data_IF_643932142897
#
_entry.id   IF_643932142897
#
_cell.length_a   1.000
_cell.length_b   1.000
_cell.length_c   1.000
_cell.angle_alpha   90.00
_cell.angle_beta   90.00
_cell.angle_gamma   90.00
#
_symmetry.space_group_name_H-M   'P 1'
#
loop_
_entity.id
_entity.type
_entity.pdbx_description
1 polymer ?
#
# COMPACT_ATOMS: atom_id res chain seq x y z
N UNK A 1 -22.47 -11.37 -5.48
CA UNK A 1 -23.68 -10.31 -4.90
C UNK A 1 -22.93 -9.83 -3.15
N UNK A 2 -22.90 -9.43 -3.31
CA UNK A 2 -22.27 -8.50 -1.89
C UNK A 2 -23.31 -8.59 -0.96
N UNK A 3 -22.79 -9.17 -0.15
CA UNK A 3 -22.92 -9.08 1.47
C UNK A 3 -23.38 -8.10 2.13
N UNK A 4 -24.43 -7.46 2.23
CA UNK A 4 -25.00 -6.65 3.21
C UNK A 4 -23.74 -6.88 4.58
N UNK A 5 -23.81 -5.51 4.81
CA UNK A 5 -22.02 -5.18 6.14
C UNK A 5 -22.51 -4.22 6.87
N UNK A 6 -22.42 -4.08 8.06
CA UNK A 6 -22.50 -3.46 8.83
C UNK A 6 -21.86 -3.52 10.55
N UNK A 7 -20.92 -2.42 10.84
CA UNK A 7 -20.18 -2.11 11.77
C UNK A 7 -21.28 -1.63 12.59
N UNK A 8 -21.65 -2.43 14.13
CA UNK A 8 -22.82 -2.37 15.41
C UNK A 8 -22.12 -1.84 16.09
N UNK A 9 -20.97 -2.07 16.40
CA UNK A 9 -20.42 -1.66 17.61
C UNK A 9 -18.66 -1.70 17.38
N UNK A 10 -18.35 -0.68 18.69
CA UNK A 10 -16.94 -1.21 18.83
C UNK A 10 -16.70 -0.66 20.39
N UNK A 11 -15.54 -2.03 21.18
CA UNK A 11 -16.32 -1.91 22.68
C UNK A 11 -14.39 -1.89 23.17
N UNK A 12 -13.42 -1.19 23.69
CA UNK A 12 -12.16 -1.00 23.65
C UNK A 12 -12.15 -1.98 25.36
N UNK A 13 -11.89 -3.72 25.29
CA UNK A 13 -11.51 -3.70 26.79
C UNK A 13 -11.22 -3.40 27.95
N UNK A 14 -11.56 -3.75 29.14
CA UNK A 14 -10.97 -3.71 30.68
C UNK A 14 -9.49 -3.28 30.40
N UNK A 15 -8.32 -4.10 29.96
CA UNK A 15 -7.30 -4.03 30.19
C UNK A 15 -6.47 -3.52 28.80
N UNK A 16 -7.41 -2.75 28.04
CA UNK A 16 -6.90 -1.94 26.62
C UNK A 16 -5.98 -1.18 26.72
N UNK A 17 -4.73 -0.74 26.71
CA UNK A 17 -3.30 0.06 26.55
C UNK A 17 -4.23 1.61 26.65
N UNK A 18 -3.97 2.59 27.52
CA UNK A 18 -4.02 3.86 27.15
C UNK A 18 -4.10 4.56 26.36
N UNK A 19 -2.56 4.25 25.57
CA UNK A 19 -2.20 4.40 24.35
C UNK A 19 -2.74 4.25 22.97
N UNK A 20 -3.93 3.29 23.45
CA UNK A 20 -4.80 3.06 22.43
C UNK A 20 -6.04 3.94 22.31
N UNK A 21 -6.72 3.50 23.89
CA UNK A 21 -7.78 4.23 23.88
C UNK A 21 -8.18 5.51 24.44
N UNK A 22 -7.19 6.08 24.37
CA UNK A 22 -6.65 7.59 24.70
C UNK A 22 -7.93 7.84 25.86
N UNK A 23 -9.18 8.57 25.29
CA UNK A 23 -10.24 9.30 25.97
C UNK A 23 -11.29 8.15 26.29
N UNK A 24 -11.16 6.82 25.33
CA UNK A 24 -12.47 6.09 25.44
C UNK A 24 -12.44 5.12 26.87
N UNK A 25 -13.53 5.29 27.62
CA UNK A 25 -13.73 4.50 28.82
C UNK A 25 -13.37 2.59 28.78
N UNK A 26 -12.67 2.38 29.26
CA UNK A 26 -12.84 0.74 29.82
C UNK A 26 -13.84 -0.20 29.42
N UNK A 27 -14.69 -0.83 28.70
CA UNK A 27 -15.06 -1.90 28.63
C UNK A 27 -16.93 -1.23 28.35
N UNK A 28 -16.38 0.31 28.17
CA UNK A 28 -18.08 0.66 27.06
C UNK A 28 -18.17 0.31 26.05
N UNK A 29 -19.05 0.10 25.89
CA UNK A 29 -20.08 -0.44 24.20
C UNK A 29 -19.75 1.13 23.62
N UNK A 30 -19.77 1.50 22.38
CA UNK A 30 -19.89 2.48 21.31
C UNK A 30 -20.30 1.84 20.19
N UNK A 31 -21.76 1.83 20.32
CA UNK A 31 -22.69 1.65 19.00
C UNK A 31 -22.81 2.89 18.19
N UNK A 32 -22.88 2.39 17.33
CA UNK A 32 -23.49 3.35 15.68
C UNK A 32 -24.73 2.91 15.37
N UNK A 33 -25.71 2.18 16.09
CA UNK A 33 -26.76 1.96 15.67
C UNK A 33 -27.95 2.35 16.77
N UNK A 34 -28.92 2.58 16.76
CA UNK A 34 -29.73 2.61 18.30
C UNK A 34 -30.58 1.70 18.07
N UNK A 35 -30.72 1.15 16.69
CA UNK A 35 -31.79 -0.02 16.83
C UNK A 35 -31.23 -1.53 17.39
N UNK A 36 -30.29 -1.36 17.70
CA UNK A 36 -30.01 -2.62 18.59
C UNK A 36 -29.87 -2.42 19.85
N UNK A 37 -29.86 -3.34 20.60
CA UNK A 37 -29.37 -3.46 22.02
C UNK A 37 -28.52 -4.54 22.36
N UNK A 38 -27.51 -4.31 23.57
CA UNK A 38 -26.24 -5.25 23.29
C UNK A 38 -26.10 -5.31 24.49
N UNK A 39 -25.98 -6.60 25.32
CA UNK A 39 -26.42 -6.69 26.85
C UNK A 39 -24.78 -7.37 26.80
N UNK A 40 -24.42 -6.86 27.82
CA UNK A 40 -22.95 -6.91 28.01
C UNK A 40 -22.53 -6.39 29.58
N UNK A 41 -21.91 -7.62 30.31
CA UNK A 41 -20.84 -7.10 31.31
C UNK A 41 -20.09 -6.19 31.67
N UNK A 42 -20.47 -5.17 32.21
CA UNK A 42 -18.61 -4.04 32.79
C UNK A 42 -17.74 -4.47 32.62
N UNK A 43 -17.26 -5.43 33.63
CA UNK A 43 -16.51 -6.80 33.45
C UNK A 43 -15.87 -7.72 33.23
N UNK A 44 -16.94 -8.05 31.99
CA UNK A 44 -16.37 -9.11 31.30
C UNK A 44 -15.66 -9.00 30.03
N UNK A 45 -15.00 -9.40 29.64
CA UNK A 45 -14.52 -8.91 27.69
C UNK A 45 -15.64 -9.67 26.90
N UNK A 46 -16.38 -9.95 26.97
CA UNK A 46 -17.41 -11.02 26.47
C UNK A 46 -18.84 -9.73 26.45
N UNK A 47 -19.52 -10.13 25.45
CA UNK A 47 -20.73 -9.91 25.15
C UNK A 47 -21.63 -10.74 25.46
N UNK A 48 -22.92 -10.54 25.79
CA UNK A 48 -24.04 -11.89 26.20
C UNK A 48 -24.95 -12.09 25.69
N UNK A 49 -25.56 -11.36 24.45
CA UNK A 49 -26.45 -11.35 24.24
C UNK A 49 -26.85 -10.21 22.58
N UNK A 50 -27.33 -10.02 21.81
CA UNK A 50 -27.67 -8.89 21.20
C UNK A 50 -29.08 -8.58 20.74
N UNK A 51 -29.84 -8.02 20.75
CA UNK A 51 -31.02 -7.78 20.00
C UNK A 51 -31.39 -6.59 19.06
N UNK A 52 -31.81 -6.83 17.68
CA UNK A 52 -32.96 -5.72 17.36
C UNK A 52 -34.17 -4.82 17.91
N UNK A 53 -33.65 -3.95 18.13
CA UNK A 53 -34.82 -3.18 19.38
C UNK A 53 -36.00 -2.98 18.34
N UNK A 54 -35.69 -2.61 16.99
CA UNK A 54 -36.61 -2.28 16.10
C UNK A 54 -36.38 -2.38 14.54
N UNK A 55 -37.07 -2.55 13.34
CA UNK A 55 -36.68 -2.74 12.17
C UNK A 55 -36.19 -1.65 11.36
N UNK A 56 -35.23 -1.32 11.13
CA UNK A 56 -34.56 -0.33 10.30
C UNK A 56 -35.03 -0.49 8.88
N UNK A 57 -35.53 -0.38 7.54
CA UNK A 57 -35.13 -0.66 6.20
C UNK A 57 -34.50 -0.09 5.31
N UNK A 58 -33.61 -1.78 5.16
CA UNK A 58 -32.05 -1.53 4.57
C UNK A 58 -32.06 -0.94 2.78
N UNK A 59 -33.40 -0.49 2.25
CA UNK A 59 -33.42 -0.18 1.23
C UNK A 59 -33.59 1.45 1.16
N UNK A 60 -33.70 1.99 2.03
CA UNK A 60 -33.99 3.42 1.59
C UNK A 60 -33.16 4.68 0.92
N UNK A 61 -32.07 3.84 0.89
CA UNK A 61 -30.44 4.69 -0.38
C UNK A 61 -30.39 3.14 -1.33
N UNK A 62 -30.94 2.07 -1.38
CA UNK A 62 -30.65 1.77 -2.76
C UNK A 62 -30.79 2.13 -3.45
N UNK A 63 -30.01 2.21 -4.96
CA UNK A 63 -29.61 2.72 -6.05
C UNK A 63 -30.57 1.67 -6.81
N UNK A 64 -31.17 2.21 -8.09
CA UNK A 64 -32.00 1.36 -9.20
C UNK A 64 -30.79 0.61 -9.88
N UNK A 65 -29.59 0.28 -9.67
CA UNK A 65 -28.90 -0.29 -10.13
C UNK A 65 -28.61 -1.23 -9.51
N UNK A 66 -29.04 -1.76 -8.44
CA UNK A 66 -28.75 -2.67 -7.43
C UNK A 66 -27.83 -2.73 -6.66
N UNK A 67 -27.12 -1.51 -6.29
CA UNK A 67 -26.32 -1.27 -5.03
C UNK A 67 -27.35 -0.59 -4.01
N UNK A 68 -26.86 -1.55 -3.10
CA UNK A 68 -27.47 -1.11 -1.63
C UNK A 68 -26.52 -0.44 -0.83
N UNK A 69 -27.15 0.80 -0.34
CA UNK A 69 -26.48 2.22 0.18
C UNK A 69 -26.68 2.06 1.79
N UNK A 70 -25.89 1.98 2.47
CA UNK A 70 -26.14 2.42 4.38
C UNK A 70 -25.69 3.50 4.28
N UNK A 71 -25.72 4.48 4.90
CA UNK A 71 -25.46 5.65 5.50
C UNK A 71 -25.60 5.89 7.08
N UNK A 72 -24.09 5.85 7.66
CA UNK A 72 -24.57 5.78 9.39
C UNK A 72 -23.35 7.47 9.51
N UNK A 73 -23.93 8.40 10.44
CA UNK A 73 -23.37 9.27 11.20
C UNK A 73 -23.08 9.34 12.64
N UNK A 74 -21.64 9.14 12.85
CA UNK A 74 -20.97 9.70 14.02
C UNK A 74 -20.67 10.89 14.88
N UNK A 75 -22.02 11.41 15.60
CA UNK A 75 -21.74 12.83 16.32
C UNK A 75 -21.54 12.73 17.82
N UNK A 76 -20.80 13.77 17.88
CA UNK A 76 -20.28 14.30 19.69
C UNK A 76 -19.90 15.43 19.85
N UNK A 77 -19.83 15.70 21.42
CA UNK A 77 -18.54 16.93 21.53
C UNK A 77 -17.33 17.07 21.01
N UNK A 78 -16.68 17.91 21.11
CA UNK A 78 -15.09 17.84 20.65
C UNK A 78 -14.48 17.13 21.94
N UNK A 79 -13.36 16.31 21.63
CA UNK A 79 -12.66 15.50 23.00
C UNK A 79 -13.41 14.20 23.38
N UNK A 80 -15.00 13.86 22.66
CA UNK A 80 -15.51 12.74 23.50
C UNK A 80 -14.83 11.31 22.70
N UNK A 81 -14.06 11.05 22.19
CA UNK A 81 -13.40 9.96 21.67
C UNK A 81 -13.67 10.17 20.14
N UNK A 82 -14.50 10.60 19.41
CA UNK A 82 -15.02 10.22 17.65
C UNK A 82 -13.87 9.90 16.97
N UNK A 83 -12.84 10.55 16.41
CA UNK A 83 -11.49 10.29 16.01
C UNK A 83 -10.58 8.83 16.78
N UNK A 84 -10.68 9.00 17.83
CA UNK A 84 -9.80 7.77 18.71
C UNK A 84 -10.98 6.39 18.48
N UNK A 85 -12.31 6.42 18.35
CA UNK A 85 -12.85 5.07 18.14
C UNK A 85 -12.39 4.75 16.28
N UNK A 86 -12.25 5.96 15.72
CA UNK A 86 -11.54 4.97 14.60
C UNK A 86 -9.95 4.67 14.30
N UNK A 87 -9.36 5.59 15.35
CA UNK A 87 -8.15 5.20 15.33
C UNK A 87 -7.98 3.26 15.85
N UNK A 88 -8.86 3.03 17.01
CA UNK A 88 -9.00 1.91 17.08
C UNK A 88 -9.32 0.84 16.21
N UNK A 89 -10.24 1.10 15.14
CA UNK A 89 -10.18 0.36 14.05
C UNK A 89 -9.46 -0.13 13.32
N UNK A 90 -8.63 1.32 13.32
CA UNK A 90 -7.23 0.89 12.15
C UNK A 90 -6.61 0.25 12.74
N UNK A 91 -6.43 0.54 13.91
CA UNK A 91 -5.09 -0.50 14.96
C UNK A 91 -6.00 -1.93 14.85
N UNK A 92 -7.41 -2.51 14.90
CA UNK A 92 -7.92 -3.53 14.79
C UNK A 92 -7.64 -4.50 13.63
N UNK A 93 -8.10 -3.33 12.24
CA UNK A 93 -7.62 -4.09 11.22
C UNK A 93 -6.12 -4.44 10.66
N UNK A 94 -5.01 -3.28 11.53
CA UNK A 94 -3.70 -3.79 11.09
C UNK A 94 -3.36 -5.21 11.80
N UNK A 95 -3.49 -5.09 13.18
CA UNK A 95 -3.25 -6.51 13.58
C UNK A 95 -3.93 -7.84 13.21
N UNK A 96 -5.28 -7.68 13.00
CA UNK A 96 -5.90 -8.52 11.78
C UNK A 96 -4.84 -9.10 10.88
N UNK A 97 -4.47 -8.19 9.67
CA UNK A 97 -3.83 -8.29 8.52
C UNK A 97 -2.46 -8.66 9.13
N UNK A 98 -2.06 -8.81 10.26
CA UNK A 98 -0.57 -9.08 10.79
C UNK A 98 -0.62 -10.45 11.33
N UNK A 99 -2.32 -10.92 11.34
CA UNK A 99 -1.88 -12.43 11.93
C UNK A 99 -1.87 -13.39 10.72
N UNK A 100 -1.20 -14.11 11.17
CA UNK A 100 -0.52 -15.35 9.99
C UNK A 100 -1.15 -16.39 10.11
N UNK A 101 -2.09 -16.35 11.34
CA UNK A 101 -3.27 -17.63 10.80
C UNK A 101 -4.27 -17.49 10.25
N UNK A 102 -4.53 -16.19 9.85
CA UNK A 102 -5.73 -15.66 8.60
C UNK A 102 -4.85 -15.54 7.44
N UNK A 103 -4.07 -15.28 7.14
CA UNK A 103 -2.67 -15.17 5.69
C UNK A 103 -1.54 -15.39 6.28
N UNK A 104 -1.28 -16.41 5.44
CA UNK A 104 0.53 -16.93 5.40
C UNK A 104 1.74 -15.74 5.41
N UNK A 105 0.93 -14.85 4.50
CA UNK A 105 1.77 -13.34 3.55
C UNK A 105 1.13 -12.41 4.59
N UNK A 106 1.16 -11.96 6.14
CA UNK A 106 0.40 -10.76 6.92
C UNK A 106 1.74 -9.59 6.58
N UNK A 107 0.48 -8.49 6.69
CA UNK A 107 0.97 -6.90 6.70
C UNK A 107 2.51 -6.83 6.78
N UNK A 108 3.07 -7.09 8.08
CA UNK A 108 4.21 -7.11 8.84
C UNK A 108 5.62 -7.88 8.10
N UNK A 109 5.10 -9.27 7.81
CA UNK A 109 6.25 -9.91 7.14
C UNK A 109 6.55 -9.09 5.91
N UNK A 110 5.47 -8.98 4.72
CA UNK A 110 5.42 -8.02 3.54
C UNK A 110 6.66 -6.70 3.93
N UNK A 111 6.57 -5.99 4.45
CA UNK A 111 7.48 -4.93 5.45
C UNK A 111 8.71 -5.12 5.57
N UNK A 112 8.65 -6.12 6.17
CA UNK A 112 10.09 -6.57 6.56
C UNK A 112 10.87 -7.45 5.75
N UNK A 113 10.53 -7.76 5.01
CA UNK A 113 11.04 -8.59 3.54
C UNK A 113 11.37 -7.41 2.71
N UNK A 114 10.78 -6.18 2.46
CA UNK A 114 11.17 -4.80 1.54
C UNK A 114 12.40 -4.29 2.36
N UNK A 115 12.44 -4.35 3.93
CA UNK A 115 13.32 -3.59 4.63
C UNK A 115 14.75 -4.80 4.25
N UNK A 116 14.32 -6.13 4.57
CA UNK A 116 15.40 -7.12 4.44
C UNK A 116 16.40 -6.78 3.25
N UNK A 117 15.82 -7.25 2.16
CA UNK A 117 15.99 -6.54 0.47
C UNK A 117 17.08 -5.27 0.73
N UNK A 118 16.53 -3.90 1.27
CA UNK A 118 17.30 -3.06 1.41
C UNK A 118 18.72 -3.50 2.39
N UNK A 119 18.70 -4.13 3.21
CA UNK A 119 19.65 -4.37 4.04
C UNK A 119 20.99 -5.13 3.15
N UNK A 120 20.34 -6.54 2.72
CA UNK A 120 21.32 -7.09 1.35
C UNK A 120 21.74 -6.37 0.52
N UNK A 121 21.06 -5.19 -0.23
CA UNK A 121 21.77 -4.58 -1.00
C UNK A 121 23.08 -3.77 -0.63
N UNK A 122 22.63 -3.02 0.45
CA UNK A 122 23.10 -1.90 1.23
C UNK A 122 24.47 -2.75 1.65
N UNK A 123 24.57 -3.80 2.58
CA UNK A 123 25.62 -4.80 2.68
C UNK A 123 26.27 -5.01 0.89
N UNK A 124 25.74 -5.76 0.35
CA UNK A 124 26.45 -5.80 -0.84
C UNK A 124 27.25 -4.92 -1.90
N UNK A 125 26.66 -3.24 -1.54
CA UNK A 125 27.33 -2.33 -2.28
C UNK A 125 28.25 -2.40 -1.12
N UNK A 126 28.42 -2.05 0.02
CA UNK A 126 29.09 -1.52 1.22
C UNK A 126 31.05 -2.65 0.83
N UNK A 127 30.22 -4.11 1.16
CA UNK A 127 31.28 -4.72 0.37
C UNK A 127 32.29 -4.78 -1.05
N UNK A 128 31.73 -4.46 -1.48
CA UNK A 128 32.09 -3.82 -2.93
C UNK A 128 32.94 -2.40 -2.81
N UNK A 129 32.42 -1.65 -2.59
CA UNK A 129 33.31 -0.43 -2.31
C UNK A 129 34.45 -0.31 -1.10
N UNK A 130 34.39 -0.97 -0.20
CA UNK A 130 35.58 -1.67 0.77
C UNK A 130 36.31 -2.50 0.19
N UNK A 131 36.15 -3.37 -0.64
CA UNK A 131 36.95 -3.90 -1.69
C UNK A 131 38.10 -3.12 -2.79
N UNK A 132 37.41 -1.94 -3.00
CA UNK A 132 38.00 -1.43 -4.18
C UNK A 132 39.85 -0.30 -3.39
N UNK A 133 40.76 -0.44 -4.16
CA UNK A 133 41.74 0.12 -4.15
C UNK A 133 41.50 1.51 -4.57
N UNK A 134 42.82 2.32 -3.64
CA UNK A 134 42.63 4.09 -3.98
C UNK A 134 42.80 4.76 -5.69
N UNK A 135 43.00 3.59 -6.61
CA UNK A 135 43.03 3.84 -8.01
C UNK A 135 41.44 4.13 -8.59
N UNK A 136 40.80 5.50 -9.15
CA UNK A 136 40.00 5.28 -9.88
C UNK A 136 40.35 4.74 -11.20
N UNK A 137 39.13 4.42 -11.35
CA UNK A 137 38.59 4.12 -12.94
C UNK A 137 37.40 4.37 -13.20
N UNK A 138 37.18 5.28 -14.60
CA UNK A 138 35.49 5.63 -14.77
C UNK A 138 34.68 5.15 -14.58
N UNK A 139 34.75 3.64 -14.47
CA UNK A 139 33.56 2.50 -14.21
C UNK A 139 33.47 2.82 -12.74
N UNK A 140 34.28 2.78 -11.98
CA UNK A 140 34.10 2.34 -10.45
C UNK A 140 33.42 4.03 -10.14
N UNK A 141 33.75 5.22 -10.54
CA UNK A 141 33.32 6.65 -10.67
C UNK A 141 32.01 6.46 -10.86
N UNK A 142 31.70 5.78 -11.55
CA UNK A 142 30.08 5.82 -12.27
C UNK A 142 29.43 5.35 -11.12
N UNK A 143 29.62 4.09 -11.01
CA UNK A 143 29.16 3.20 -10.04
C UNK A 143 29.44 3.36 -8.94
N UNK A 144 29.94 4.31 -8.12
CA UNK A 144 29.88 5.02 -6.83
C UNK A 144 28.90 6.11 -6.62
N UNK A 145 29.05 6.77 -7.94
CA UNK A 145 27.78 7.71 -8.35
C UNK A 145 26.04 7.36 -8.26
N UNK A 146 26.04 5.86 -8.71
CA UNK A 146 25.14 5.79 -8.85
C UNK A 146 24.41 4.87 -7.47
N UNK A 147 25.21 4.26 -6.58
CA UNK A 147 25.45 3.68 -5.05
C UNK A 147 24.79 5.15 -4.44
N UNK A 148 25.38 5.95 -4.34
CA UNK A 148 25.31 7.22 -3.62
C UNK A 148 23.45 7.22 -3.93
N UNK A 149 23.39 7.65 -5.53
CA UNK A 149 21.44 8.15 -5.85
C UNK A 149 20.92 7.26 -5.06
N UNK A 150 21.10 6.20 -5.56
CA UNK A 150 19.95 4.63 -5.10
C UNK A 150 19.76 4.92 -3.46
N UNK A 151 20.86 5.27 -2.46
CA UNK A 151 20.03 5.55 -1.31
C UNK A 151 20.16 6.99 -0.69
N UNK A 152 19.29 7.58 -2.41
CA UNK A 152 19.80 8.98 -1.80
C UNK A 152 20.57 10.13 -1.14
N UNK A 153 21.86 9.47 -1.22
CA UNK A 153 22.58 10.23 -0.36
C UNK A 153 23.21 11.38 -0.89
N UNK A 154 22.21 12.96 -0.58
CA UNK A 154 23.10 14.47 -0.51
C UNK A 154 24.50 14.08 -0.73
N UNK A 155 25.13 14.35 -1.53
CA UNK A 155 26.73 14.41 -1.67
C UNK A 155 26.87 15.55 -2.70
N UNK A 156 27.51 16.17 -2.41
CA UNK A 156 28.21 17.83 -3.06
C UNK A 156 29.26 17.00 -4.24
N UNK A 157 28.78 17.01 -5.78
CA UNK A 157 29.68 16.52 -6.51
C UNK A 157 30.84 17.94 -6.59
N UNK A 158 30.53 18.96 -6.48
CA UNK A 158 31.59 20.25 -6.01
C UNK A 158 32.99 20.22 -5.12
N UNK A 159 32.70 19.08 -4.42
CA UNK A 159 33.66 19.08 -3.00
C UNK A 159 34.76 18.12 -3.40
N UNK A 160 34.39 17.57 -3.80
CA UNK A 160 35.14 16.60 -4.07
C UNK A 160 35.94 16.31 -5.74
N UNK A 161 37.26 16.84 -5.39
CA UNK A 161 38.58 16.77 -6.51
C UNK A 161 38.81 15.05 -6.60
N UNK A 162 38.49 14.30 -5.56
CA UNK A 162 39.50 13.31 -5.21
C UNK A 162 38.44 12.40 -4.82
N UNK A 163 38.64 11.49 -5.98
CA UNK A 163 37.76 10.04 -5.62
C UNK A 163 37.84 9.51 -4.02
N UNK A 164 39.27 8.78 -3.59
CA UNK A 164 39.23 8.56 -2.41
C UNK A 164 38.13 9.54 -1.54
N UNK A 165 38.03 10.55 -1.61
CA UNK A 165 36.99 11.44 -0.46
C UNK A 165 35.98 10.95 -0.48
N UNK A 166 35.29 11.22 -1.74
CA UNK A 166 33.75 10.53 -2.80
C UNK A 166 33.88 9.08 -2.22
N UNK A 167 35.01 7.77 -2.06
CA UNK A 167 34.41 6.59 -1.55
C UNK A 167 34.67 6.65 -0.03
N UNK A 168 35.07 7.48 0.58
CA UNK A 168 35.31 7.49 2.02
C UNK A 168 33.63 8.05 2.48
N UNK A 169 33.87 8.89 2.08
CA UNK A 169 32.08 9.79 2.23
C UNK A 169 30.59 8.49 2.20
N UNK A 170 30.68 7.66 0.92
CA UNK A 170 29.87 6.75 0.69
C UNK A 170 29.83 5.19 1.26
N UNK A 171 30.99 5.08 1.69
CA UNK A 171 31.49 4.14 2.99
C UNK A 171 30.84 4.51 4.01
N UNK A 172 30.98 5.97 4.73
CA UNK A 172 30.51 6.12 5.86
C UNK A 172 29.16 6.52 5.62
N UNK A 173 27.95 6.99 4.92
CA UNK A 173 26.75 7.02 4.79
C UNK A 173 26.45 5.81 4.92
N UNK A 174 26.78 4.77 4.03
CA UNK A 174 26.30 3.61 3.35
C UNK A 174 26.28 2.59 4.86
N UNK A 175 27.38 2.48 5.38
CA UNK A 175 27.76 2.53 7.00
C UNK A 175 26.51 2.71 7.47
N UNK A 176 26.46 4.10 7.70
CA UNK A 176 25.20 4.55 8.93
C UNK A 176 23.56 4.00 8.17
N UNK A 177 23.54 4.16 6.81
CA UNK A 177 22.34 3.57 6.82
C UNK A 177 22.14 2.15 6.42
N UNK A 178 23.05 1.18 6.64
CA UNK A 178 22.60 -0.50 7.04
C UNK A 178 22.52 -0.19 8.90
N UNK A 179 23.02 0.61 9.86
CA UNK A 179 22.98 0.38 10.79
C UNK A 179 21.52 1.15 11.34
N UNK A 180 21.06 2.62 10.28
CA UNK A 180 19.77 2.36 10.44
C UNK A 180 18.77 1.03 9.65
N UNK A 181 19.08 1.02 8.86
CA UNK A 181 17.78 -0.18 7.65
C UNK A 181 17.96 -0.98 9.00
N UNK A 182 18.94 -1.91 9.81
CA UNK A 182 18.83 -3.31 10.89
C UNK A 182 17.80 -2.13 12.39
N UNK A 183 17.90 -1.41 12.86
CA UNK A 183 17.50 -0.21 13.77
C UNK A 183 15.92 -0.50 13.47
N UNK A 184 15.62 -0.02 12.34
CA UNK A 184 14.62 0.12 11.60
C UNK A 184 13.71 -1.06 11.39
N UNK A 185 14.44 -2.28 10.91
CA UNK A 185 13.44 -3.59 11.26
C UNK A 185 13.02 -3.94 12.68
N UNK A 186 13.97 -3.80 13.84
CA UNK A 186 13.72 -4.26 14.95
C UNK A 186 13.13 -3.40 15.46
N UNK A 187 12.70 -1.92 15.59
CA UNK A 187 11.64 -0.97 15.87
C UNK A 187 9.93 -1.53 15.32
N UNK A 188 10.43 -1.81 14.24
CA UNK A 188 9.00 -2.45 13.65
C UNK A 188 8.44 -3.45 13.99
N UNK A 189 9.42 -4.43 14.39
CA UNK A 189 8.73 -5.66 15.34
C UNK A 189 8.68 -5.39 16.74
N UNK A 190 9.45 -4.58 17.65
CA UNK A 190 8.59 -4.40 18.90
C UNK A 190 7.42 -3.32 18.63
N UNK A 191 7.40 -2.63 17.62
CA UNK A 191 5.86 -2.03 17.25
C UNK A 191 5.39 -2.67 17.49
N UNK A 192 4.99 -3.70 16.51
CA UNK A 192 4.21 -4.99 16.41
C UNK A 192 3.62 -5.02 17.71
N UNK A 193 4.59 -5.81 18.40
CA UNK A 193 4.31 -6.41 19.68
C UNK A 193 3.87 -5.55 20.95
N UNK A 194 4.39 -4.33 20.77
CA UNK A 194 3.52 -3.39 21.89
C UNK A 194 1.70 -3.27 21.36
N UNK A 195 1.55 -3.50 20.09
CA UNK A 195 0.17 -3.15 19.61
C UNK A 195 -0.38 -4.31 20.05
N UNK A 196 0.19 -5.56 19.34
CA UNK A 196 -0.42 -6.95 19.94
C UNK A 196 -0.55 -7.56 20.98
N UNK A 197 -0.16 -6.73 21.73
CA UNK A 197 0.08 -7.08 23.24
C UNK A 197 -1.05 -6.00 23.82
N UNK A 198 -0.83 -4.48 23.77
CA UNK A 198 -1.65 -3.68 24.25
C UNK A 198 -3.21 -3.58 24.24
N UNK A 199 -3.32 -3.62 22.18
CA UNK A 199 -4.57 -3.78 22.01
C UNK A 199 -5.55 -4.92 22.16
N UNK A 200 -6.59 -4.18 22.75
CA UNK A 200 -7.74 -5.32 23.47
C UNK A 200 -8.92 -4.38 22.91
N UNK A 201 -10.01 -5.08 22.37
CA UNK A 201 -11.03 -4.42 21.78
C UNK A 201 -12.11 -5.90 21.18
N UNK A 202 -13.03 -5.51 21.10
CA UNK A 202 -13.96 -6.07 20.71
C UNK A 202 -15.09 -5.66 19.50
N UNK A 203 -15.06 -6.13 17.49
CA UNK A 203 -15.82 -5.16 17.51
C UNK A 203 -16.86 -6.78 17.05
N UNK A 204 -17.89 -5.41 16.93
CA UNK A 204 -19.24 -5.81 16.68
C UNK A 204 -19.82 -5.59 15.39
N UNK A 205 -20.22 -6.78 14.33
CA UNK A 205 -20.38 -6.48 13.02
C UNK A 205 -21.51 -7.19 12.92
N UNK A 206 -22.78 -7.14 11.56
CA UNK A 206 -23.40 -8.00 10.74
C UNK A 206 -22.87 -8.27 9.19
N UNK A 207 -23.22 -9.35 9.09
CA UNK A 207 -23.02 -9.68 7.79
C UNK A 207 -24.46 -10.80 7.22
N UNK A 208 -25.04 -10.42 6.30
CA UNK A 208 -26.23 -11.05 6.08
C UNK A 208 -27.01 -11.30 6.77
N UNK A 209 -27.74 -10.57 7.72
CA UNK A 209 -28.26 -10.79 8.95
C UNK A 209 -27.98 -11.16 9.85
N UNK A 210 -26.72 -12.11 10.13
CA UNK A 210 -26.02 -12.64 11.27
C UNK A 210 -24.75 -11.65 12.18
N UNK A 211 -25.23 -11.61 13.43
CA UNK A 211 -24.34 -11.09 14.20
C UNK A 211 -23.09 -11.54 14.73
N UNK A 212 -21.42 -11.15 14.38
CA UNK A 212 -20.72 -11.66 15.01
C UNK A 212 -19.96 -10.62 15.89
N UNK A 213 -19.23 -11.18 16.76
CA UNK A 213 -18.38 -10.63 17.85
C UNK A 213 -16.70 -11.01 17.23
N UNK A 214 -15.81 -10.05 16.73
CA UNK A 214 -14.65 -10.26 17.02
C UNK A 214 -13.53 -10.02 17.86
N UNK A 215 -12.75 -10.74 18.93
CA UNK A 215 -12.16 -10.00 20.15
C UNK A 215 -10.91 -10.40 20.19
N UNK A 216 -10.33 -9.47 19.84
CA UNK A 216 -8.68 -9.55 20.05
C UNK A 216 -8.28 -9.02 21.84
N UNK A 217 -7.78 -10.58 22.36
CA UNK A 217 -7.11 -10.17 23.34
C UNK A 217 -6.27 -11.11 23.50
N UNK A 218 -4.95 -10.78 24.32
CA UNK A 218 -3.46 -11.35 24.86
C UNK A 218 -3.28 -12.23 23.39
N UNK A 219 -2.68 -11.33 22.09
CA UNK A 219 -2.57 -11.79 21.26
C UNK A 219 -3.10 -12.66 20.16
N UNK A 220 -4.39 -12.90 20.44
CA UNK A 220 -4.89 -13.57 20.27
C UNK A 220 -6.22 -13.61 19.80
N UNK A 221 -7.55 -13.74 18.51
CA UNK A 221 -8.06 -13.35 17.77
C UNK A 221 -9.19 -14.29 18.63
N UNK A 222 -10.55 -14.02 18.92
CA UNK A 222 -11.63 -14.85 19.11
C UNK A 222 -12.63 -14.05 18.42
N UNK A 223 -13.75 -15.79 18.10
CA UNK A 223 -14.71 -15.32 17.04
C UNK A 223 -15.57 -15.73 18.15
N UNK A 224 -17.16 -14.74 17.62
CA UNK A 224 -18.18 -16.14 17.98
C UNK A 224 -19.60 -15.33 17.16
N UNK A 225 -20.60 -15.66 17.20
CA UNK A 225 -22.11 -15.65 16.76
C UNK A 225 -22.84 -15.12 18.00
N UNK A 226 -23.39 -13.69 17.72
CA UNK A 226 -24.65 -13.61 18.60
C UNK A 226 -25.74 -13.35 17.88
N UNK A 227 -26.48 -14.31 18.71
CA UNK A 227 -28.24 -13.64 19.03
C UNK A 227 -28.84 -13.20 20.19
N UNK A 228 -30.09 -13.27 20.68
CA UNK A 228 -30.77 -12.38 21.18
C UNK A 228 -30.47 -12.48 22.04
N UNK A 229 -30.00 -13.81 22.92
CA UNK A 229 -30.28 -14.15 24.56
C UNK A 229 -28.76 -15.98 24.60
N UNK A 230 -28.15 -15.28 23.05
CA UNK A 230 -26.72 -16.79 23.39
C UNK A 230 -25.72 -16.08 22.65
N UNK A 231 -24.56 -16.53 23.07
CA UNK A 231 -23.42 -16.20 22.12
C UNK A 231 -22.38 -17.48 22.35
N UNK A 232 -22.89 -17.66 21.07
CA UNK A 232 -22.21 -19.22 20.92
C UNK A 232 -20.48 -18.67 19.98
N UNK A 233 -19.29 -19.69 20.83
CA UNK A 233 -17.63 -19.29 20.04
C UNK A 233 -17.71 -20.24 19.06
N UNK A 234 -16.97 -19.67 18.14
CA UNK A 234 -16.38 -20.47 16.91
C UNK A 234 -15.20 -20.58 16.42
N UNK A 235 -14.51 -21.52 15.78
CA UNK A 235 -13.39 -21.60 15.74
C UNK A 235 -12.60 -20.79 14.86
N UNK A 236 -12.03 -19.66 15.21
CA UNK A 236 -11.67 -18.92 13.81
C UNK A 236 -11.08 -18.97 13.24
N UNK A 237 -9.87 -19.68 13.20
CA UNK A 237 -9.30 -20.02 12.00
C UNK A 237 -9.75 -21.01 10.88
N UNK A 238 -11.10 -21.45 11.29
CA UNK A 238 -12.01 -22.12 10.32
C UNK A 238 -12.77 -21.60 10.13
N UNK A 239 -13.62 -20.81 10.59
CA UNK A 239 -15.00 -20.08 10.66
C UNK A 239 -15.04 -18.56 10.37
N UNK A 240 -14.09 -17.73 10.50
CA UNK A 240 -13.64 -16.54 10.03
C UNK A 240 -12.69 -16.24 8.87
N UNK A 241 -13.30 -16.10 7.36
CA UNK A 241 -12.70 -15.76 6.06
C UNK A 241 -12.47 -14.44 6.30
N UNK A 242 -11.16 -13.85 6.06
CA UNK A 242 -11.16 -12.17 5.69
C UNK A 242 -11.85 -11.66 4.46
N UNK A 243 -12.02 -12.45 3.66
CA UNK A 243 -12.53 -12.01 2.31
C UNK A 243 -14.25 -11.76 2.74
N UNK A 244 -14.60 -12.11 3.65
CA UNK A 244 -16.00 -12.31 3.92
C UNK A 244 -16.37 -10.58 5.14
N UNK A 245 -14.88 -10.08 5.16
CA UNK A 245 -14.51 -9.08 6.06
C UNK A 245 -14.36 -8.29 5.05
N UNK A 246 -15.38 -6.90 5.02
CA UNK A 246 -15.65 -5.63 4.47
C UNK A 246 -13.71 -5.46 4.06
N UNK A 247 -14.37 -4.84 2.71
CA UNK A 247 -13.32 -4.10 2.41
C UNK A 247 -13.57 -2.73 1.97
N UNK A 248 -12.35 -1.89 2.74
CA UNK A 248 -12.96 -0.51 3.29
C UNK A 248 -12.44 0.76 2.39
N UNK A 249 -13.04 1.20 2.00
CA UNK A 249 -11.79 3.00 1.82
C UNK A 249 -12.23 4.24 2.60
N UNK A 250 -11.03 4.06 3.44
CA UNK A 250 -11.78 5.19 3.87
C UNK A 250 -10.78 6.67 3.31
N UNK A 251 -11.94 7.63 3.56
CA UNK A 251 -11.49 9.27 3.12
C UNK A 251 -11.32 9.73 4.25
N UNK A 252 -9.94 10.35 4.60
CA UNK A 252 -9.62 11.38 5.48
C UNK A 252 -8.86 12.63 5.39
N UNK A 253 -9.94 13.92 5.21
CA UNK A 253 -9.41 15.01 4.56
C UNK A 253 -9.13 15.77 6.16
N UNK A 254 -8.35 15.21 7.36
CA UNK A 254 -8.30 16.04 8.63
C UNK A 254 -7.31 15.87 8.57
N UNK A 255 -6.33 16.62 8.07
CA UNK A 255 -4.82 17.43 8.01
C UNK A 255 -3.73 16.85 9.05
N UNK A 256 -4.67 16.96 10.45
CA UNK A 256 -3.81 16.83 11.68
C UNK A 256 -4.10 15.76 12.40
N UNK A 257 -4.86 14.37 11.55
CA UNK A 257 -4.42 13.35 11.68
C UNK A 257 -3.77 12.12 10.79
N UNK A 258 -4.10 10.90 11.36
CA UNK A 258 -3.38 10.03 10.62
C UNK A 258 -1.73 9.99 10.26
N UNK A 259 -1.06 10.92 11.38
CA UNK A 259 0.56 11.08 11.05
C UNK A 259 1.28 10.14 11.81
N UNK A 260 2.24 9.66 10.81
CA UNK A 260 2.87 8.20 11.12
C UNK A 260 4.25 8.37 12.02
N UNK A 261 4.61 9.91 12.10
CA UNK A 261 5.54 10.28 13.08
C UNK A 261 5.09 10.60 14.52
N UNK A 262 3.51 10.88 15.10
CA UNK A 262 2.73 10.42 15.80
C UNK A 262 2.23 9.62 16.51
N UNK A 263 1.57 8.67 15.38
CA UNK A 263 0.50 7.37 15.59
C UNK A 263 1.62 6.00 15.76
N UNK A 264 2.79 6.40 14.86
CA UNK A 264 3.68 5.19 14.61
C UNK A 264 3.70 4.53 12.78
N UNK A 265 4.64 3.98 12.47
CA UNK A 265 5.05 3.72 11.17
C UNK A 265 3.35 2.32 11.13
N UNK A 266 2.57 1.58 11.86
CA UNK A 266 2.11 0.61 11.39
C UNK A 266 0.89 1.54 10.69
N UNK A 267 0.40 2.86 10.88
CA UNK A 267 -0.32 3.36 10.10
C UNK A 267 -0.24 3.24 8.25
N UNK A 268 1.35 3.83 7.71
CA UNK A 268 1.28 3.54 6.95
C UNK A 268 1.09 2.50 5.83
N UNK A 269 1.40 1.34 6.55
CA UNK A 269 0.81 0.19 6.03
C UNK A 269 -0.49 -0.08 5.36
N UNK A 270 -1.59 1.09 6.08
CA UNK A 270 -2.63 0.73 5.81
C UNK A 270 -3.57 2.11 4.61
N UNK A 271 -2.36 2.65 4.46
CA UNK A 271 -2.06 3.65 3.33
C UNK A 271 -1.99 2.94 1.97
N UNK A 272 -1.41 1.51 1.88
CA UNK A 272 -1.05 1.04 0.66
C UNK A 272 -2.01 0.07 0.03
N UNK A 273 -2.48 0.61 -1.31
CA UNK A 273 -3.10 0.05 -2.14
C UNK A 273 -2.76 -1.54 -2.97
N UNK A 274 -1.41 -1.72 -2.92
CA UNK A 274 -1.11 -2.71 -3.77
C UNK A 274 -0.58 -3.87 -2.67
N UNK A 275 -0.89 -3.83 -1.37
CA UNK A 275 -0.82 -5.08 -0.76
C UNK A 275 -1.27 -6.33 -0.93
N UNK A 276 -1.82 -6.24 -2.30
CA UNK A 276 -2.88 -7.49 -2.33
C UNK A 276 -4.26 -7.74 -1.97
N UNK A 277 -4.70 -6.78 -1.26
CA UNK A 277 -6.07 -6.68 -0.46
C UNK A 277 -5.52 -7.49 1.14
N UNK A 278 -4.17 -7.43 1.47
CA UNK A 278 -3.74 -7.93 2.65
C UNK A 278 -4.65 -7.85 4.03
N UNK A 279 -4.79 -6.51 3.43
CA UNK A 279 -5.48 -5.30 4.72
C UNK A 279 -7.02 -5.17 3.90
N UNK A 280 -8.09 -5.63 4.80
CA UNK A 280 -9.21 -5.14 4.33
C UNK A 280 -10.07 -3.34 4.51
N UNK A 281 -8.68 -2.43 4.80
CA UNK A 281 -8.73 -1.33 4.27
C UNK A 281 -7.80 -0.67 3.85
N UNK A 282 -7.83 0.44 3.09
CA UNK A 282 -7.18 1.56 2.62
C UNK A 282 -7.52 2.71 3.05
N UNK A 283 -6.80 3.55 3.58
CA UNK A 283 -6.89 4.93 4.09
C UNK A 283 -6.30 5.58 2.64
N UNK A 284 -7.28 6.96 2.09
CA UNK A 284 -7.11 8.01 1.30
C UNK A 284 -7.03 9.23 1.74
N UNK A 285 -6.41 10.21 1.66
CA UNK A 285 -5.57 10.37 0.60
C UNK A 285 -3.98 9.62 0.89
N UNK A 286 -2.90 9.35 0.40
CA UNK A 286 -1.88 8.74 0.68
C UNK A 286 -1.08 9.49 1.49
N UNK A 287 -0.60 9.08 2.83
CA UNK A 287 0.00 10.05 3.46
C UNK A 287 1.52 9.76 4.28
N UNK A 288 2.36 10.63 3.88
CA UNK A 288 3.93 10.40 3.93
C UNK A 288 4.60 11.05 5.30
N UNK A 289 4.58 10.57 6.47
CA UNK A 289 4.56 11.52 7.33
C UNK A 289 3.57 12.41 8.23
N UNK A 290 2.46 12.59 7.31
CA UNK A 290 1.45 12.87 7.58
C UNK A 290 0.89 13.95 6.72
N UNK A 291 1.88 14.11 5.56
CA UNK A 291 1.86 14.89 4.52
C UNK A 291 0.98 13.98 3.80
N UNK A 292 0.32 14.99 2.30
CA UNK A 292 -0.07 14.73 1.61
C UNK A 292 -0.17 15.69 0.17
N UNK A 293 0.04 15.49 -0.74
CA UNK A 293 -0.19 16.23 -2.28
C UNK A 293 -1.59 16.40 -2.89
N UNK A 294 -2.13 17.67 -2.49
CA UNK A 294 -3.29 18.08 -2.64
C UNK A 294 -3.94 18.40 -4.10
N UNK A 295 -2.90 18.43 -4.86
CA UNK A 295 -3.09 18.52 -6.08
C UNK A 295 -3.14 17.29 -6.85
N UNK A 296 -1.92 16.15 -6.46
CA UNK A 296 -1.73 14.66 -6.73
C UNK A 296 -3.16 14.45 -6.46
N UNK A 297 -4.27 14.38 -5.40
CA UNK A 297 -5.19 13.59 -5.13
C UNK A 297 -6.36 14.40 -6.38
N UNK A 298 -6.21 15.79 -6.48
CA UNK A 298 -7.36 16.40 -7.43
C UNK A 298 -7.01 15.46 -8.59
N UNK A 299 -5.61 15.34 -9.09
CA UNK A 299 -5.05 14.56 -10.37
C UNK A 299 -6.13 12.73 -10.59
N UNK A 300 -6.04 12.39 -9.25
CA UNK A 300 -6.39 11.25 -9.09
C UNK A 300 -7.64 10.37 -8.99
N UNK A 301 -8.22 11.56 -8.29
CA UNK A 301 -9.94 11.78 -8.08
C UNK A 301 -10.25 11.83 -9.67
N UNK A 302 -9.99 13.02 -10.59
CA UNK A 302 -10.16 13.47 -11.60
C UNK A 302 -10.25 11.69 -12.73
N UNK A 303 -8.69 11.19 -12.42
CA UNK A 303 -8.24 10.05 -13.32
C UNK A 303 -9.73 8.63 -12.96
N UNK A 304 -10.19 8.73 -11.45
CA UNK A 304 -10.87 7.65 -10.94
C UNK A 304 -12.43 8.31 -11.50
N UNK A 305 -12.61 9.25 -11.41
CA UNK A 305 -14.49 9.56 -12.27
C UNK A 305 -14.06 9.29 -13.69
N UNK A 306 -13.08 9.55 -14.62
CA UNK A 306 -13.35 9.08 -15.92
C UNK A 306 -13.05 7.73 -16.46
N UNK A 307 -12.48 6.79 -15.34
CA UNK A 307 -12.30 5.97 -14.93
C UNK A 307 -14.02 4.98 -14.98
N UNK A 308 -14.66 5.71 -14.38
CA UNK A 308 -16.31 5.48 -13.95
C UNK A 308 -16.84 5.62 -15.39
N UNK A 309 -16.75 7.04 -15.87
CA UNK A 309 -17.66 7.53 -16.81
C UNK A 309 -17.53 6.79 -18.38
N UNK A 310 -15.74 6.03 -18.58
CA UNK A 310 -15.65 5.43 -19.98
C UNK A 310 -15.87 4.39 -19.33
N UNK A 311 -16.10 3.35 -18.02
CA UNK A 311 -16.77 1.93 -18.16
C UNK A 311 -18.28 2.23 -17.95
N UNK A 312 -18.85 2.82 -18.06
CA UNK A 312 -20.27 2.96 -18.18
C UNK A 312 -20.61 3.11 -19.59
N UNK A 313 -19.37 4.18 -20.30
CA UNK A 313 -19.98 4.30 -21.73
C UNK A 313 -20.02 2.75 -22.49
N UNK A 314 -18.31 2.23 -21.96
CA UNK A 314 -18.13 0.78 -22.81
C UNK A 314 -19.28 -0.09 -22.97
N UNK A 315 -19.99 -0.23 -21.74
CA UNK A 315 -20.95 -1.17 -21.31
C UNK A 315 -22.25 -0.34 -21.85
N UNK A 316 -23.11 0.58 -21.80
CA UNK A 316 -24.10 1.22 -22.31
C UNK A 316 -23.45 1.97 -23.70
N UNK A 317 -24.70 1.81 -24.55
CA UNK A 317 -24.78 2.20 -26.06
C UNK A 317 -24.97 3.95 -25.78
N UNK A 318 -25.33 4.07 -24.59
CA UNK A 318 -25.59 5.68 -24.29
C UNK A 318 -26.07 5.86 -22.52
N UNK A 319 -25.40 6.73 -22.52
CA UNK A 319 -24.92 7.12 -21.34
C UNK A 319 -25.41 8.57 -20.65
N UNK A 320 -26.20 9.07 -20.32
CA UNK A 320 -26.36 10.40 -19.54
C UNK A 320 -25.85 10.66 -18.06
N UNK A 321 -24.89 12.08 -18.43
CA UNK A 321 -24.13 12.60 -17.37
C UNK A 321 -25.13 12.80 -16.66
N UNK A 322 -24.88 12.94 -15.04
CA UNK A 322 -26.20 13.68 -14.11
C UNK A 322 -27.28 13.49 -14.79
N UNK A 323 -27.79 12.49 -15.42
CA UNK A 323 -29.24 12.53 -16.01
C UNK A 323 -29.80 13.48 -16.68
N UNK A 324 -28.73 14.40 -17.30
CA UNK A 324 -29.06 15.42 -18.20
C UNK A 324 -28.01 15.46 -19.55
N UNK A 325 -26.74 15.26 -19.30
CA UNK A 325 -26.02 14.98 -20.32
C UNK A 325 -25.43 14.12 -21.28
N UNK A 326 -25.90 13.84 -22.49
CA UNK A 326 -25.57 12.58 -23.45
C UNK A 326 -24.13 12.91 -23.34
N UNK A 327 -23.45 12.20 -23.37
CA UNK A 327 -21.86 11.92 -23.79
C UNK A 327 -22.45 11.41 -25.07
N UNK A 328 -21.62 12.43 -25.81
CA UNK A 328 -21.57 11.46 -27.35
C UNK A 328 -19.92 11.36 -28.12
N UNK A 329 -18.83 11.71 -27.00
CA UNK A 329 -17.48 11.19 -27.56
C UNK A 329 -16.46 11.39 -25.98
N UNK A 330 -15.14 10.90 -26.41
CA UNK A 330 -14.71 11.01 -25.26
C UNK A 330 -13.37 11.23 -25.59
N UNK A 331 -12.37 12.10 -25.76
CA UNK A 331 -11.44 12.38 -26.11
C UNK A 331 -9.79 12.03 -25.67
N UNK A 332 -9.03 10.86 -25.46
CA UNK A 332 -8.26 10.74 -24.45
C UNK A 332 -6.65 11.22 -25.45
N UNK A 333 -6.16 12.23 -24.73
CA UNK A 333 -4.65 12.10 -25.15
C UNK A 333 -3.63 12.24 -24.04
N UNK A 334 -2.36 11.36 -24.71
CA UNK A 334 -1.52 10.91 -23.57
C UNK A 334 -0.78 12.69 -23.30
N UNK A 335 -1.15 12.40 -21.83
CA UNK A 335 -0.01 13.39 -21.02
C UNK A 335 1.41 13.64 -21.60
N UNK A 336 2.17 12.93 -21.87
CA UNK A 336 3.45 13.04 -22.45
C UNK A 336 3.41 12.10 -23.82
N UNK A 337 4.31 12.61 -24.92
CA UNK A 337 3.91 11.67 -26.23
C UNK A 337 5.06 10.70 -25.59
N UNK A 338 5.08 9.73 -26.07
CA UNK A 338 5.59 8.09 -26.31
C UNK A 338 6.98 8.99 -26.16
N UNK A 339 8.06 8.17 -26.28
CA UNK A 339 9.08 8.31 -27.24
C UNK A 339 8.83 7.97 -28.89
N UNK A 340 9.61 8.48 -29.29
CA UNK A 340 9.34 8.04 -30.67
C UNK A 340 10.63 6.62 -30.62
N UNK A 341 9.74 5.80 -31.30
CA UNK A 341 10.55 4.57 -31.39
C UNK A 341 10.35 4.69 -33.13
N UNK A 342 11.80 5.28 -33.46
CA UNK A 342 11.70 4.86 -35.08
C UNK A 342 11.87 4.03 -35.57
N UNK A 343 11.00 3.96 -36.92
CA UNK A 343 10.75 3.22 -37.76
C UNK A 343 11.87 2.44 -38.55
N UNK A 344 11.37 0.91 -38.69
CA UNK A 344 12.06 0.47 -39.88
C UNK A 344 12.80 -0.89 -39.54
N UNK A 345 12.61 -1.91 -39.73
CA UNK A 345 13.92 -3.13 -39.55
C UNK A 345 14.13 -4.06 -38.71
N UNK A 346 14.01 -3.47 -37.63
CA UNK A 346 14.72 -4.98 -36.27
C UNK A 346 13.52 -4.71 -34.97
N UNK A 347 13.61 -5.92 -34.52
CA UNK A 347 12.67 -6.27 -33.55
C UNK A 347 13.08 -5.35 -32.26
N UNK A 348 12.04 -4.41 -32.17
CA UNK A 348 12.08 -2.91 -31.53
C UNK A 348 11.75 -3.28 -29.76
N UNK A 349 12.01 -4.25 -29.26
CA UNK A 349 12.35 -5.00 -28.20
C UNK A 349 13.85 -4.75 -27.86
N UNK A 350 14.87 -5.44 -28.54
CA UNK A 350 16.10 -5.10 -28.18
C UNK A 350 17.01 -3.53 -28.15
N UNK A 351 16.05 -2.69 -28.22
CA UNK A 351 16.18 -1.01 -27.94
C UNK A 351 15.80 -0.80 -26.68
N UNK A 352 14.41 -1.23 -26.57
CA UNK A 352 13.92 -1.06 -24.85
C UNK A 352 14.41 -1.91 -24.06
N UNK A 353 14.94 -1.02 -22.34
CA UNK A 353 15.99 -1.14 -21.46
C UNK A 353 15.12 -2.60 -20.97
N UNK A 354 13.50 -2.37 -21.35
CA UNK A 354 12.41 -3.30 -20.26
C UNK A 354 12.46 -4.20 -21.39
N UNK A 355 12.74 -4.85 -22.92
CA UNK A 355 12.33 -5.04 -23.95
C UNK A 355 12.43 -6.77 -23.57
N UNK A 356 13.34 -7.01 -22.93
CA UNK A 356 14.08 -8.52 -22.61
C UNK A 356 12.71 -8.93 -21.52
N UNK A 357 12.61 -8.53 -21.05
CA UNK A 357 11.45 -8.62 -19.36
C UNK A 357 9.77 -8.18 -20.86
N UNK A 358 9.92 -7.18 -21.33
CA UNK A 358 8.45 -7.24 -21.97
C UNK A 358 8.57 -8.43 -23.28
N UNK A 359 9.35 -9.11 -23.58
CA UNK A 359 9.45 -10.06 -24.48
C UNK A 359 9.04 -11.01 -23.51
N UNK A 360 9.12 -11.63 -22.25
CA UNK A 360 9.25 -12.60 -21.36
C UNK A 360 7.49 -13.03 -20.84
N UNK A 361 7.11 -11.36 -20.66
CA UNK A 361 6.00 -11.76 -20.07
C UNK A 361 4.51 -11.13 -21.38
N UNK A 362 4.98 -10.33 -22.32
CA UNK A 362 4.10 -10.57 -23.43
C UNK A 362 4.36 -10.90 -24.62
N UNK A 363 3.24 -11.98 -25.02
CA UNK A 363 2.98 -12.82 -26.70
C UNK A 363 3.29 -11.90 -27.29
N UNK A 364 4.65 -11.57 -28.81
CA UNK A 364 4.29 -10.78 -29.45
C UNK A 364 3.02 -10.08 -30.45
N UNK A 365 2.07 -11.51 -30.52
CA UNK A 365 0.66 -11.85 -30.98
C UNK A 365 -0.23 -10.78 -30.30
N UNK A 366 -0.16 -10.50 -29.04
CA UNK A 366 -1.23 -9.53 -27.94
C UNK A 366 -0.65 -8.17 -28.33
N UNK A 367 0.52 -7.91 -28.48
CA UNK A 367 1.30 -6.53 -29.08
C UNK A 367 1.30 -6.48 -30.62
N UNK A 368 0.78 -6.78 -31.58
CA UNK A 368 0.38 -6.94 -32.88
C UNK A 368 -1.14 -6.72 -33.12
N UNK A 369 -2.02 -6.84 -32.16
CA UNK A 369 -3.61 -6.85 -32.13
C UNK A 369 -3.36 -4.78 -31.04
N UNK A 370 -2.70 -4.63 -31.11
CA UNK A 370 -2.43 -3.15 -30.79
C UNK A 370 -2.34 -2.13 -31.31
N UNK A 371 -2.02 -2.88 -32.84
CA UNK A 371 -1.21 -1.70 -34.08
C UNK A 371 -1.35 -0.08 -33.36
N UNK A 372 -1.75 0.61 -33.86
CA UNK A 372 -1.31 2.45 -34.12
C UNK A 372 -0.84 2.42 -32.35
N UNK A 373 -1.37 1.46 -31.12
CA UNK A 373 -1.20 1.65 -30.33
C UNK A 373 0.15 1.13 -29.67
N UNK A 374 0.42 0.50 -29.96
CA UNK A 374 1.40 -0.72 -29.85
C UNK A 374 2.89 0.29 -29.31
N UNK A 375 3.63 0.85 -30.02
CA UNK A 375 4.23 2.18 -29.44
C UNK A 375 4.51 2.85 -28.38
N UNK A 376 2.78 3.47 -28.24
CA UNK A 376 2.46 4.15 -26.75
C UNK A 376 2.48 3.01 -25.55
N UNK A 377 1.86 1.92 -26.34
CA UNK A 377 2.12 1.02 -25.13
C UNK A 377 3.25 0.26 -24.33
N UNK A 378 4.29 0.23 -24.99
CA UNK A 378 5.69 -0.01 -25.09
C UNK A 378 6.15 1.31 -24.35
N UNK A 379 6.10 2.40 -24.82
CA UNK A 379 6.65 3.14 -24.21
C UNK A 379 6.54 3.60 -22.83
N UNK A 380 5.08 3.42 -22.59
CA UNK A 380 4.49 3.20 -21.37
C UNK A 380 4.79 2.55 -20.34
N UNK A 381 5.18 1.36 -20.58
CA UNK A 381 5.56 0.26 -20.14
C UNK A 381 6.95 0.29 -19.61
N UNK A 382 8.02 0.98 -20.65
CA UNK A 382 9.36 1.17 -20.82
C UNK A 382 9.77 2.23 -19.96
N UNK A 383 8.86 3.17 -19.38
CA UNK A 383 9.23 4.39 -17.98
C UNK A 383 8.24 3.58 -16.72
N UNK A 384 7.55 2.71 -16.84
CA UNK A 384 6.93 2.36 -15.86
C UNK A 384 7.64 0.86 -14.73
N UNK A 385 8.44 0.04 -15.59
CA UNK A 385 8.86 -0.90 -15.37
C UNK A 385 9.88 -0.60 -14.45
N UNK A 386 10.86 0.11 -14.64
CA UNK A 386 12.09 0.61 -13.84
C UNK A 386 11.59 1.14 -12.32
N UNK A 387 10.15 1.94 -12.37
CA UNK A 387 9.14 2.63 -11.39
C UNK A 387 8.63 1.86 -10.32
N UNK A 388 8.57 0.19 -10.94
CA UNK A 388 7.52 -0.89 -10.09
C UNK A 388 8.71 -1.83 -9.61
N UNK A 389 9.93 -1.54 -10.46
CA UNK A 389 11.26 -2.79 -10.28
C UNK A 389 11.88 -1.90 -8.59
N UNK A 390 11.57 -0.66 -8.28
CA UNK A 390 12.43 -0.28 -7.51
C UNK A 390 11.43 -0.44 -5.97
N UNK A 391 10.09 -1.35 -6.02
CA UNK A 391 9.29 -1.35 -4.97
C UNK A 391 8.39 -2.85 -4.96
N UNK A 392 8.76 -3.47 -6.23
CA UNK A 392 8.11 -4.67 -6.12
C UNK A 392 8.80 -5.73 -7.61
N UNK A 393 10.26 -5.33 -6.97
CA UNK A 393 11.10 -6.77 -7.52
C UNK A 393 10.76 -8.48 -7.30
N UNK A 394 10.26 -8.59 -5.92
CA UNK A 394 9.99 -9.89 -5.75
C UNK A 394 8.23 -9.98 -6.38
N UNK A 395 7.41 -8.97 -7.04
CA UNK A 395 6.79 -9.34 -7.56
C UNK A 395 6.67 -9.53 -9.00
N UNK A 396 7.79 -9.16 -9.58
CA UNK A 396 8.30 -9.08 -11.13
C UNK A 396 8.62 -10.46 -11.73
N UNK A 397 9.77 -10.59 -10.32
CA UNK A 397 10.92 -11.96 -10.38
C UNK A 397 10.34 -13.41 -9.83
N UNK A 398 9.74 -13.10 -9.07
CA UNK A 398 9.27 -14.46 -8.20
C UNK A 398 8.00 -15.13 -9.45
N UNK A 399 9.19 -16.56 -10.45
CA UNK A 399 8.57 -17.21 -10.73
C UNK A 399 9.46 -17.80 -12.22
N UNK A 400 9.91 -16.80 -12.62
CA UNK A 400 10.76 -16.88 -13.82
C UNK A 400 11.54 -17.94 -13.01
N UNK A 401 11.50 -19.25 -14.38
CA UNK A 401 12.64 -20.10 -13.62
C UNK A 401 13.95 -20.77 -14.61
N UNK A 402 13.86 -19.22 -15.26
CA UNK A 402 15.38 -18.94 -15.72
C UNK A 402 16.53 -17.76 -15.26
N UNK A 403 15.56 -17.26 -13.50
CA UNK A 403 15.37 -15.97 -13.49
C UNK A 403 16.90 -15.09 -13.25
N UNK A 404 17.93 -15.73 -12.90
CA UNK A 404 19.28 -15.18 -12.60
C UNK A 404 19.70 -14.43 -13.32
N UNK A 405 19.88 -15.27 -15.14
CA UNK A 405 20.61 -14.76 -16.40
C UNK A 405 19.60 -13.54 -17.22
N UNK A 406 18.12 -13.76 -16.80
CA UNK A 406 17.12 -12.76 -17.39
C UNK A 406 17.36 -11.91 -16.70
N UNK A 407 17.30 -11.98 -15.04
CA UNK A 407 17.73 -10.63 -14.06
C UNK A 407 19.02 -9.87 -14.21
N UNK A 408 19.91 -10.57 -14.17
CA UNK A 408 21.51 -9.90 -14.77
C UNK A 408 21.34 -9.31 -15.61
N UNK A 409 20.92 -10.02 -17.42
CA UNK A 409 20.68 -9.41 -18.47
C UNK A 409 20.02 -8.19 -18.75
N UNK A 410 18.67 -8.31 -18.08
CA UNK A 410 18.48 -6.88 -17.78
C UNK A 410 18.95 -6.21 -16.96
N UNK A 411 19.37 -6.43 -15.99
CA UNK A 411 19.96 -4.97 -14.89
C UNK A 411 21.28 -4.49 -16.23
N UNK A 412 21.89 -5.71 -16.81
CA UNK A 412 23.38 -4.88 -17.47
C UNK A 412 22.41 -4.23 -18.57
N UNK A 413 21.41 -4.64 -19.09
CA UNK A 413 20.88 -3.67 -20.44
C UNK A 413 20.18 -2.24 -19.98
N UNK A 414 19.77 -2.11 -18.81
CA UNK A 414 19.57 -1.19 -18.29
C UNK A 414 20.01 0.44 -18.89
N UNK A 415 19.55 0.73 -20.07
CA UNK A 415 19.47 2.32 -20.55
C UNK A 415 19.35 3.75 -19.56
N UNK A 416 18.67 3.39 -18.53
CA UNK A 416 18.03 5.15 -18.40
C UNK A 416 19.08 5.97 -18.33
N UNK A 417 18.80 7.00 -18.85
CA UNK A 417 20.04 7.85 -18.96
C UNK A 417 20.43 8.98 -18.15
N UNK A 418 20.24 8.32 -16.75
CA UNK A 418 20.87 9.45 -15.94
C UNK A 418 22.14 8.31 -15.09
N UNK A 419 22.37 6.86 -16.00
CA UNK A 419 23.68 6.59 -15.64
C UNK A 419 24.67 6.50 -16.56
N UNK A 420 23.81 6.68 -17.78
CA UNK A 420 24.31 6.63 -18.97
C UNK A 420 25.04 7.95 -19.76
N UNK A 421 24.75 8.91 -19.28
CA UNK A 421 24.92 10.85 -19.82
C UNK A 421 26.64 10.47 -19.36
N UNK A 422 27.20 9.88 -19.19
CA UNK A 422 28.82 9.98 -18.93
C UNK A 422 30.02 9.37 -20.11
N UNK A 423 29.04 8.86 -21.05
CA UNK A 423 30.12 8.43 -22.03
C UNK A 423 29.76 8.92 -23.70
N UNK A 424 29.73 10.13 -24.09
CA UNK A 424 29.90 10.14 -25.32
C UNK A 424 30.51 11.93 -25.19
N UNK A 425 31.95 11.96 -24.68
CA UNK A 425 32.74 12.69 -25.90
C UNK A 425 34.50 12.42 -25.49
N UNK A 426 35.11 11.65 -25.66
CA UNK A 426 36.74 11.36 -25.72
C UNK A 426 36.86 12.12 -26.89
N UNK A 427 37.57 13.74 -26.64
CA UNK A 427 38.66 14.61 -26.94
C UNK A 427 38.29 16.08 -27.44
N UNK A 428 38.92 16.81 -26.73
CA UNK A 428 39.84 17.94 -26.69
C UNK A 428 40.43 18.32 -25.51
N UNK A 429 41.46 17.98 -25.44
CA UNK A 429 42.51 18.63 -24.86
C UNK A 429 44.09 18.07 -25.28
N UNK A 430 44.28 18.46 -26.47
CA UNK A 430 46.05 18.42 -26.72
C UNK A 430 46.39 19.93 -26.24
N UNK A 431 47.91 19.95 -25.83
CA UNK A 431 48.36 21.02 -25.85
C UNK A 431 48.18 22.08 -26.22
N UNK A 432 47.90 22.77 -25.03
CA UNK A 432 49.01 24.82 -25.26
C UNK A 432 48.21 25.15 -24.27
#
# INVERSE_FOLDING_TARGET
>A
MSKPFKIIAIRPLYKCDQDFRKSLKPGQVYQFYDNYRIDYVIKSDSVNGISKAYHVSEEIFNLDNGISVNVSALVGKNGSGKSTLFDLLYLFIYILSSDTSINSESVIKKYLVDIDELIEDAVRDYKLIKSWDENPSPEKVIELSDIAKRYDFDIEFRTVRIFNEFLEQVKSKLNNKIKYLYAEHRDELNAEEKIASGLKMSLIYEVNGIIYELTHNHRKFNYAQLNEDSRQELDFKKEFLLQDFFYNVCLNYSHHSLNSKISGKWIMKLFHKNDGYITPVVINPMRNEGNFDINKEINLSKERLMINIIHELVRNKKFLLLNKYEVTSIILSPKKPAPFLSDEGNNKYDDLVSGFLLKSIIAEKDLESLGYYKDNALGYLEKKIPKIKRNYRQIIFKGLKESDKIFKEFVSKDKNAYLKKSTSNPSVFKDD
#
